data_IF_194017049976
#
_entry.id   IF_194017049976
#
_cell.length_a   1.000
_cell.length_b   1.000
_cell.length_c   1.000
_cell.angle_alpha   90.00
_cell.angle_beta   90.00
_cell.angle_gamma   90.00
#
_symmetry.space_group_name_H-M   'P 1'
#
loop_
_entity.id
_entity.type
_entity.pdbx_description
1 polymer ?
#
# COMPACT_ATOMS: atom_id res chain seq x y z
N UNK A 1 19.90 11.83 -19.49
CA UNK A 1 18.72 12.87 -19.82
C UNK A 1 18.09 11.97 -21.20
N UNK A 2 16.90 11.63 -20.98
CA UNK A 2 16.20 10.91 -22.21
C UNK A 2 16.17 9.62 -22.46
N UNK A 3 16.95 8.66 -21.47
CA UNK A 3 16.87 8.10 -21.49
C UNK A 3 15.47 7.36 -20.44
N UNK A 4 14.86 6.52 -21.31
CA UNK A 4 13.37 5.64 -20.82
C UNK A 4 13.15 5.16 -19.71
N UNK A 5 12.76 5.05 -18.41
CA UNK A 5 11.83 4.22 -17.37
C UNK A 5 12.31 2.93 -17.65
N UNK A 6 11.99 2.84 -18.38
CA UNK A 6 12.00 1.13 -19.11
C UNK A 6 13.43 0.68 -18.96
N UNK A 7 14.13 1.54 -19.94
CA UNK A 7 15.76 1.56 -20.05
C UNK A 7 16.57 0.83 -18.46
N UNK A 8 15.82 1.54 -17.45
CA UNK A 8 16.75 2.44 -16.39
C UNK A 8 16.40 0.78 -15.42
N UNK A 9 15.05 0.99 -15.40
CA UNK A 9 14.40 -0.60 -14.52
C UNK A 9 14.65 -1.79 -15.08
N UNK A 10 14.61 -2.29 -16.21
CA UNK A 10 15.01 -3.32 -17.17
C UNK A 10 16.38 -3.40 -17.42
N UNK A 11 16.62 -2.64 -18.22
CA UNK A 11 17.85 -3.04 -19.27
C UNK A 11 19.47 -2.87 -17.82
N UNK A 12 18.93 -1.96 -17.40
CA UNK A 12 20.14 -1.29 -16.71
C UNK A 12 20.05 -2.25 -14.81
N UNK A 13 18.66 -2.13 -14.20
CA UNK A 13 18.25 -2.92 -13.31
C UNK A 13 18.11 -3.72 -12.98
N UNK A 14 17.76 -4.72 -13.92
CA UNK A 14 17.92 -6.18 -14.14
C UNK A 14 16.24 -6.97 -14.06
N UNK A 15 15.36 -5.51 -13.93
CA UNK A 15 13.91 -5.62 -13.51
C UNK A 15 13.33 -6.02 -12.50
N UNK A 16 12.27 -6.83 -12.34
CA UNK A 16 11.63 -6.94 -10.71
C UNK A 16 11.85 -8.32 -10.17
N UNK A 17 12.56 -8.23 -8.45
CA UNK A 17 12.82 -9.41 -8.35
C UNK A 17 12.28 -10.55 -8.60
N UNK A 18 11.92 -12.00 -9.01
CA UNK A 18 11.22 -12.90 -8.54
C UNK A 18 10.47 -12.85 -9.54
N UNK A 19 10.63 -12.29 -10.92
CA UNK A 19 9.99 -12.17 -11.75
C UNK A 19 8.51 -11.93 -11.86
N UNK A 20 8.42 -10.68 -10.79
CA UNK A 20 7.04 -9.96 -10.63
C UNK A 20 6.70 -8.87 -11.96
N UNK A 21 5.90 -8.55 -12.07
CA UNK A 21 5.34 -7.69 -12.46
C UNK A 21 5.36 -5.96 -12.14
N UNK A 22 6.55 -5.02 -12.72
CA UNK A 22 6.14 -3.60 -12.76
C UNK A 22 5.13 -2.55 -12.23
N UNK A 23 4.62 -2.10 -11.45
CA UNK A 23 3.30 -1.85 -11.15
C UNK A 23 3.66 0.17 -11.14
N UNK A 24 4.57 0.31 -10.17
CA UNK A 24 4.93 1.66 -10.81
C UNK A 24 6.39 1.75 -10.22
N UNK A 25 6.55 3.43 -10.59
CA UNK A 25 8.28 4.20 -9.95
C UNK A 25 7.92 5.46 -9.35
N UNK A 26 8.81 5.26 -8.32
CA UNK A 26 8.47 6.78 -7.74
C UNK A 26 9.75 7.54 -8.28
N UNK A 27 9.40 9.14 -8.04
CA UNK A 27 11.24 9.68 -8.80
C UNK A 27 10.67 10.90 -7.58
N UNK A 28 12.36 11.65 -7.53
CA UNK A 28 12.49 12.71 -6.34
C UNK A 28 11.94 12.74 -4.85
N UNK A 29 11.87 11.72 -4.56
CA UNK A 29 11.61 10.81 -3.41
C UNK A 29 10.07 11.59 -3.03
N UNK A 30 10.10 11.81 -2.09
CA UNK A 30 8.97 12.23 -0.77
C UNK A 30 8.32 13.49 -1.36
N UNK A 31 9.15 14.24 -2.53
CA UNK A 31 8.83 15.52 -3.06
C UNK A 31 8.21 15.41 -4.73
N UNK A 32 8.40 13.98 -4.83
CA UNK A 32 8.22 13.50 -6.25
C UNK A 32 6.49 13.24 -6.39
N UNK A 33 6.10 12.36 -7.51
CA UNK A 33 5.34 12.08 -7.83
C UNK A 33 5.21 10.36 -8.22
N UNK A 34 4.61 9.72 -8.79
CA UNK A 34 4.36 8.10 -8.72
C UNK A 34 4.03 8.10 -9.94
N UNK A 35 5.09 7.02 -10.87
CA UNK A 35 4.49 7.16 -12.07
C UNK A 35 4.64 5.74 -12.50
N UNK A 36 3.06 5.35 -13.40
CA UNK A 36 2.69 4.18 -13.16
C UNK A 36 3.27 3.53 -14.86
N UNK A 37 2.66 2.14 -14.82
CA UNK A 37 3.42 0.79 -16.17
C UNK A 37 2.94 1.64 -17.04
N UNK A 38 2.13 2.26 -17.41
CA UNK A 38 1.95 2.95 -18.61
C UNK A 38 2.50 3.85 -18.99
N UNK A 39 3.64 4.63 -18.27
CA UNK A 39 4.41 5.73 -18.86
C UNK A 39 5.76 4.63 -18.68
N UNK A 40 5.74 3.51 -18.51
CA UNK A 40 7.42 2.49 -18.55
C UNK A 40 8.34 3.50 -19.50
N UNK A 41 7.91 3.86 -20.92
CA UNK A 41 8.35 4.12 -21.95
C UNK A 41 9.07 5.66 -22.13
N UNK A 42 8.69 6.57 -20.69
CA UNK A 42 8.43 8.10 -20.93
C UNK A 42 10.25 8.07 -20.50
N UNK A 43 10.96 9.15 -20.89
CA UNK A 43 12.25 9.79 -21.21
C UNK A 43 12.13 10.57 -19.91
N UNK A 44 13.10 10.00 -19.25
CA UNK A 44 13.30 10.78 -17.61
C UNK A 44 13.98 11.85 -18.31
N UNK A 45 13.56 12.73 -17.90
CA UNK A 45 14.10 14.61 -17.76
C UNK A 45 12.85 14.91 -17.63
N UNK A 46 13.38 16.56 -16.89
CA UNK A 46 12.50 17.53 -16.24
C UNK A 46 11.41 17.50 -16.87
N UNK A 47 10.56 18.06 -18.17
CA UNK A 47 9.50 18.05 -18.77
C UNK A 47 9.08 17.54 -18.73
N UNK A 48 9.21 15.84 -19.14
CA UNK A 48 8.26 15.10 -19.32
C UNK A 48 7.57 14.28 -17.75
N UNK A 49 8.67 14.31 -16.98
CA UNK A 49 8.10 13.92 -15.74
C UNK A 49 7.05 15.04 -15.27
N UNK A 50 7.17 16.19 -15.20
CA UNK A 50 6.30 17.50 -14.77
C UNK A 50 5.05 17.17 -15.46
N UNK A 51 5.20 16.87 -16.72
CA UNK A 51 3.89 16.77 -17.27
C UNK A 51 2.85 15.22 -16.67
N UNK A 52 3.63 14.88 -16.18
CA UNK A 52 3.13 13.67 -15.54
C UNK A 52 2.18 13.55 -14.03
N UNK A 53 3.12 14.81 -13.33
CA UNK A 53 2.67 15.04 -12.15
C UNK A 53 3.93 14.83 -11.41
N UNK A 54 5.03 14.26 -11.84
CA UNK A 54 6.55 13.54 -11.20
C UNK A 54 7.44 14.64 -11.05
N UNK A 55 8.66 14.62 -10.25
CA UNK A 55 9.48 15.25 -10.68
C UNK A 55 10.91 14.83 -10.55
N UNK A 56 12.09 15.20 -11.44
CA UNK A 56 13.46 14.74 -11.44
C UNK A 56 14.09 14.58 -9.89
N UNK A 57 13.86 15.80 -9.10
CA UNK A 57 14.43 15.58 -7.81
C UNK A 57 16.21 15.26 -7.81
N UNK A 58 16.03 14.15 -6.58
CA UNK A 58 17.79 14.25 -6.33
C UNK A 58 18.22 13.16 -7.55
N UNK A 59 16.86 12.52 -8.16
CA UNK A 59 17.40 11.11 -9.38
C UNK A 59 17.19 9.86 -8.40
N UNK A 60 16.88 10.19 -7.39
CA UNK A 60 16.48 8.73 -6.67
C UNK A 60 15.26 8.02 -7.30
N UNK A 61 15.23 6.87 -7.21
CA UNK A 61 14.55 6.25 -8.03
C UNK A 61 13.78 4.79 -7.22
N UNK A 62 12.71 4.42 -6.58
CA UNK A 62 12.33 4.18 -5.76
C UNK A 62 11.06 3.12 -7.13
N UNK A 63 11.20 1.91 -6.97
CA UNK A 63 10.50 0.48 -8.19
C UNK A 63 9.68 -0.16 -7.28
N UNK A 64 8.48 -0.19 -7.53
CA UNK A 64 7.40 -1.10 -7.03
C UNK A 64 6.79 -1.98 -7.95
N UNK A 65 6.74 -3.39 -7.55
CA UNK A 65 6.18 -4.24 -8.05
C UNK A 65 4.30 -4.56 -7.62
N UNK A 66 4.18 -5.61 -8.39
CA UNK A 66 2.18 -5.68 -8.24
C UNK A 66 2.19 -5.95 -6.83
N UNK A 67 2.78 -6.32 -5.90
CA UNK A 67 2.75 -6.85 -4.63
C UNK A 67 2.98 -4.99 -3.48
N UNK A 68 3.05 -4.22 -4.40
CA UNK A 68 2.49 -2.64 -2.94
C UNK A 68 1.76 -2.27 -2.97
N UNK A 69 1.12 -1.73 -2.05
CA UNK A 69 0.34 -0.83 -2.07
C UNK A 69 0.37 0.35 -2.33
N UNK A 70 -0.39 1.14 -3.35
CA UNK A 70 -0.18 2.41 -3.69
C UNK A 70 -0.31 3.55 -2.47
N UNK A 71 -1.33 2.97 -1.29
CA UNK A 71 -2.08 3.85 -0.50
C UNK A 71 -1.09 3.65 0.53
N UNK A 72 -0.34 2.60 1.42
CA UNK A 72 0.44 2.23 1.89
C UNK A 72 1.89 3.24 1.61
N UNK A 73 2.45 3.75 0.55
CA UNK A 73 3.24 3.98 -0.03
C UNK A 73 3.12 5.29 -0.05
N UNK A 74 2.16 6.04 -0.74
CA UNK A 74 1.85 7.34 -0.29
C UNK A 74 2.07 7.97 1.40
N UNK A 75 1.39 6.92 2.69
CA UNK A 75 1.10 6.94 3.42
C UNK A 75 2.91 7.21 3.91
N UNK A 76 3.66 6.39 3.36
CA UNK A 76 5.16 6.23 4.26
C UNK A 76 5.91 7.92 3.39
N UNK A 77 5.75 8.07 2.33
CA UNK A 77 6.00 9.54 1.72
C UNK A 77 5.86 10.71 2.28
N UNK A 78 4.46 10.74 2.99
CA UNK A 78 3.74 11.84 3.81
C UNK A 78 4.46 11.76 5.15
N UNK A 79 4.50 10.63 5.80
CA UNK A 79 5.13 10.30 6.96
C UNK A 79 6.42 10.76 6.97
N UNK A 80 7.22 10.55 5.74
CA UNK A 80 8.63 11.34 6.46
C UNK A 80 8.39 13.03 6.48
N UNK A 81 7.21 13.21 5.44
CA UNK A 81 7.19 14.84 5.53
C UNK A 81 6.93 15.66 6.45
N UNK A 82 5.73 14.64 7.18
CA UNK A 82 5.83 15.21 8.48
C UNK A 82 6.85 15.41 9.23
N UNK A 83 7.46 14.43 9.08
CA UNK A 83 8.54 14.50 10.29
C UNK A 83 9.91 15.44 10.22
N UNK A 84 10.36 15.44 9.02
CA UNK A 84 10.68 16.85 8.38
C UNK A 84 9.85 18.57 8.45
N UNK A 85 9.03 18.30 8.62
CA UNK A 85 8.51 19.50 8.56
C UNK A 85 9.18 20.79 9.97
N UNK A 86 9.72 22.12 9.47
CA UNK A 86 10.01 22.58 10.62
C UNK A 86 9.49 23.12 11.51
N UNK A 87 8.00 23.26 10.80
CA UNK A 87 6.28 23.58 11.85
C UNK A 87 6.37 24.92 11.85
N UNK A 88 7.12 25.75 11.13
CA UNK A 88 6.66 27.12 11.12
C UNK A 88 5.22 27.65 10.41
N UNK A 89 4.95 26.68 9.19
CA UNK A 89 3.75 27.28 9.06
C UNK A 89 2.95 26.43 8.86
N UNK A 90 1.54 26.60 9.27
CA UNK A 90 0.65 26.23 9.30
C UNK A 90 -0.48 25.56 8.28
N UNK A 91 -0.07 25.97 6.95
CA UNK A 91 -0.53 24.89 5.82
C UNK A 91 0.41 23.26 5.62
N UNK A 92 1.54 23.62 5.88
CA UNK A 92 2.57 22.42 6.01
C UNK A 92 2.67 21.58 7.21
N UNK A 93 2.66 22.19 8.66
CA UNK A 93 2.64 21.67 10.25
C UNK A 93 1.04 21.17 10.66
N UNK A 94 -0.13 21.74 9.88
CA UNK A 94 -1.57 21.16 10.09
C UNK A 94 -1.85 20.31 9.24
N UNK A 95 -1.85 20.79 7.94
CA UNK A 95 -2.27 19.96 6.60
C UNK A 95 -1.49 18.94 6.41
N UNK A 96 -0.28 18.50 6.47
CA UNK A 96 0.34 17.45 6.58
C UNK A 96 0.26 16.48 7.28
N UNK A 97 -0.25 16.42 8.44
CA UNK A 97 -0.51 16.12 9.50
C UNK A 97 -2.02 15.67 9.30
N UNK A 98 -3.18 16.39 9.03
CA UNK A 98 -4.00 16.11 8.54
C UNK A 98 -4.38 14.92 7.39
N UNK A 99 -3.33 15.31 6.61
CA UNK A 99 -3.66 14.49 5.22
C UNK A 99 -2.84 12.80 5.76
N UNK A 100 -2.37 12.98 6.90
CA UNK A 100 -1.36 11.77 7.19
C UNK A 100 -2.58 10.97 8.11
N UNK A 101 -3.42 11.46 8.45
CA UNK A 101 -4.46 10.95 9.63
C UNK A 101 -5.36 10.32 8.56
N UNK A 102 -6.06 10.91 7.57
CA UNK A 102 -6.90 10.74 6.40
C UNK A 102 -6.36 9.22 5.68
N UNK A 103 -5.36 9.26 5.34
CA UNK A 103 -4.05 7.82 4.65
C UNK A 103 -4.03 6.85 5.81
N UNK A 104 -4.01 7.13 6.94
CA UNK A 104 -4.32 6.34 8.35
C UNK A 104 -5.61 5.32 8.21
N UNK A 105 -7.23 6.24 8.17
CA UNK A 105 -7.84 6.07 7.85
C UNK A 105 -8.40 5.35 6.78
N UNK A 106 -7.59 5.40 6.02
CA UNK A 106 -7.65 4.79 4.84
C UNK A 106 -7.15 3.13 4.94
N UNK A 107 -5.78 3.52 5.17
CA UNK A 107 -5.22 2.32 5.12
C UNK A 107 -5.76 1.15 6.60
N UNK A 108 -6.36 1.78 7.66
CA UNK A 108 -7.43 0.99 8.90
C UNK A 108 -8.81 0.83 7.66
N UNK A 109 -9.58 0.87 6.60
CA UNK A 109 -10.44 0.62 6.77
C UNK A 109 -11.55 1.36 6.98
N UNK A 110 -10.88 2.82 7.78
CA UNK A 110 -12.25 3.42 8.97
C UNK A 110 -12.68 4.54 7.73
N UNK A 111 -11.95 5.15 6.71
CA UNK A 111 -12.12 6.27 5.65
C UNK A 111 -13.70 5.66 5.28
N UNK A 112 -14.33 7.03 4.70
CA UNK A 112 -15.76 6.72 3.38
C UNK A 112 -15.03 8.00 2.46
N UNK A 113 -16.01 7.95 1.45
CA UNK A 113 -15.49 8.30 0.53
C UNK A 113 -15.79 9.99 0.12
N UNK A 114 -16.17 10.48 1.16
CA UNK A 114 -15.92 12.17 1.95
C UNK A 114 -14.64 12.59 2.09
N UNK A 115 -14.13 11.11 2.84
CA UNK A 115 -12.76 11.64 3.32
C UNK A 115 -11.70 11.80 2.42
N UNK A 116 -12.31 10.97 1.17
CA UNK A 116 -11.31 10.89 0.07
C UNK A 116 -11.52 12.16 -0.78
N UNK A 117 -12.80 13.11 -0.62
CA UNK A 117 -12.74 14.31 -1.68
C UNK A 117 -11.96 15.30 -0.94
N UNK A 118 -12.69 14.83 0.34
CA UNK A 118 -11.37 16.21 1.88
C UNK A 118 -9.69 16.53 1.33
N UNK A 119 -9.21 14.85 1.30
CA UNK A 119 -7.84 14.36 1.07
C UNK A 119 -7.59 14.97 0.03
N UNK A 120 -8.06 15.17 -1.52
CA UNK A 120 -7.96 15.89 -2.71
C UNK A 120 -7.78 17.26 -2.38
N UNK A 121 -8.78 17.62 -1.90
CA UNK A 121 -8.72 19.27 -1.61
C UNK A 121 -7.84 19.77 -0.82
N UNK A 122 -7.58 18.57 0.44
CA UNK A 122 -6.54 19.01 1.25
C UNK A 122 -5.10 19.42 0.87
N UNK A 123 -5.11 18.08 -0.21
CA UNK A 123 -4.13 17.99 -0.99
C UNK A 123 -3.44 19.39 -1.96
N UNK A 124 -4.53 20.10 -2.47
CA UNK A 124 -4.11 21.25 -3.51
C UNK A 124 -4.43 22.20 -2.56
N UNK A 125 -5.09 22.49 -1.06
CA UNK A 125 -4.97 23.57 -0.39
C UNK A 125 -3.37 23.86 0.42
N UNK A 126 -2.45 22.22 0.42
CA UNK A 126 -1.12 22.77 0.82
C UNK A 126 -0.41 23.09 -0.23
N UNK A 127 -1.01 22.38 -1.21
CA UNK A 127 0.27 22.91 -2.61
C UNK A 127 0.31 24.22 -2.85
N UNK A 128 -0.92 24.77 -2.34
CA UNK A 128 -1.32 26.22 -3.00
C UNK A 128 -0.91 26.97 -1.59
N UNK A 129 -0.91 26.84 -0.33
CA UNK A 129 -0.66 27.61 0.62
C UNK A 129 0.87 27.86 1.66
N UNK A 130 1.75 26.23 0.91
CA UNK A 130 2.68 26.45 1.69
C UNK A 130 3.47 27.04 1.13
N UNK A 131 4.63 28.01 1.83
CA UNK A 131 5.72 28.87 1.82
C UNK A 131 6.55 28.06 1.27
N UNK A 132 7.39 26.67 1.35
CA UNK A 132 8.20 25.93 1.42
C UNK A 132 8.57 24.80 0.16
N UNK A 133 9.44 24.91 -0.63
CA UNK A 133 9.09 23.45 -1.60
C UNK A 133 8.91 22.05 -0.93
N UNK A 134 8.74 21.73 0.56
CA UNK A 134 8.95 21.01 1.41
C UNK A 134 7.19 20.81 1.56
N UNK A 135 6.71 21.51 1.72
CA UNK A 135 5.25 22.05 1.84
C UNK A 135 4.53 21.99 0.68
N UNK A 136 5.08 22.29 -0.62
CA UNK A 136 4.24 22.72 -1.58
C UNK A 136 4.35 21.75 -2.22
N UNK A 137 5.25 20.45 -2.09
CA UNK A 137 5.55 19.18 -3.07
C UNK A 137 5.13 18.31 -2.22
N UNK A 138 4.48 17.79 -1.05
CA UNK A 138 4.40 16.79 0.26
C UNK A 138 3.02 16.25 -0.07
N UNK A 139 2.45 16.83 -0.84
CA UNK A 139 0.58 16.34 -1.87
C UNK A 139 1.48 15.71 -2.57
N UNK A 140 2.41 15.62 -3.68
CA UNK A 140 2.38 15.34 -4.41
C UNK A 140 2.49 13.63 -4.62
N UNK A 141 3.24 12.72 -4.14
CA UNK A 141 2.85 11.59 -4.04
C UNK A 141 1.81 10.66 -4.00
N UNK A 142 0.46 11.51 -3.26
CA UNK A 142 -0.87 11.22 -2.61
C UNK A 142 -1.22 12.16 -3.61
N UNK A 143 -1.52 12.85 -4.44
CA UNK A 143 -1.89 13.50 -5.23
C UNK A 143 -1.79 12.45 -6.86
N UNK A 144 -0.33 11.89 -7.02
CA UNK A 144 -0.61 10.78 -7.87
C UNK A 144 -0.77 9.67 -8.01
N UNK A 145 -0.69 9.03 -6.44
CA UNK A 145 -1.48 7.84 -6.17
C UNK A 145 -3.19 8.22 -6.72
N UNK A 146 -3.83 8.71 -5.77
CA UNK A 146 -4.71 9.14 -6.20
C UNK A 146 -5.39 9.03 -7.67
N UNK A 147 -4.45 9.86 -8.48
CA UNK A 147 -4.70 10.06 -10.05
C UNK A 147 -4.70 8.71 -10.76
N UNK A 148 -3.46 7.84 -10.52
CA UNK A 148 -3.45 6.55 -11.21
C UNK A 148 -3.87 5.66 -10.60
N UNK A 149 -4.13 5.15 -8.88
CA UNK A 149 -4.52 3.75 -8.29
C UNK A 149 -6.27 4.36 -7.78
N UNK A 150 -6.48 5.44 -8.35
CA UNK A 150 -7.92 5.43 -7.41
C UNK A 150 -8.90 4.22 -6.88
N UNK A 151 -8.30 3.11 -7.64
CA UNK A 151 -9.38 2.22 -7.45
C UNK A 151 -8.51 1.68 -6.39
N UNK A 152 -7.61 1.55 -5.95
CA UNK A 152 -6.88 0.85 -4.78
C UNK A 152 -7.72 2.03 -3.45
N UNK A 153 -7.58 3.10 -3.71
CA UNK A 153 -8.30 3.41 -2.45
C UNK A 153 -9.75 3.54 -2.20
N UNK A 154 -10.41 3.10 -3.46
CA UNK A 154 -12.14 2.88 -3.21
C UNK A 154 -11.86 0.66 -2.43
N UNK A 155 -10.88 0.49 -2.83
CA UNK A 155 -11.17 -0.85 -2.27
C UNK A 155 -10.66 -0.75 -1.46
N UNK A 156 -9.61 0.08 -0.35
CA UNK A 156 -9.74 0.08 0.60
C UNK A 156 -10.43 0.50 1.92
N UNK A 157 -11.26 1.39 1.09
CA UNK A 157 -12.51 2.00 1.87
C UNK A 157 -14.11 1.49 1.54
N UNK A 158 -14.14 0.88 0.57
CA UNK A 158 -15.72 0.34 -0.02
C UNK A 158 -15.65 -1.02 0.28
N UNK A 159 -14.23 -1.63 0.24
CA UNK A 159 -14.41 -3.72 0.24
C UNK A 159 -13.83 -3.35 1.31
N UNK A 160 -13.28 -2.41 1.88
CA UNK A 160 -12.18 -3.15 2.89
C UNK A 160 -11.35 -4.19 2.91
N UNK A 161 -10.64 -3.67 1.91
CA UNK A 161 -10.08 -4.97 1.03
C UNK A 161 -8.35 -4.31 0.86
N UNK A 162 -7.25 -4.49 1.19
CA UNK A 162 -6.13 -4.10 0.50
C UNK A 162 -5.76 -5.29 -0.52
N UNK A 163 -5.78 -4.97 -2.33
CA UNK A 163 -5.34 -5.73 -3.06
C UNK A 163 -4.26 -5.92 -3.10
N UNK A 164 -3.05 -5.42 -2.78
CA UNK A 164 -1.77 -5.85 -2.61
C UNK A 164 -1.66 -7.07 -1.27
N UNK A 165 -2.67 -7.33 -0.37
CA UNK A 165 -2.11 -7.91 1.22
C UNK A 165 -1.02 -7.13 2.02
N UNK A 166 -1.07 -5.52 2.14
CA UNK A 166 0.33 -5.02 2.92
C UNK A 166 -0.56 -4.23 4.06
N UNK A 167 -1.63 -3.76 3.71
CA UNK A 167 -2.26 -2.85 4.77
C UNK A 167 -2.94 -4.05 6.58
N UNK A 168 -2.30 -4.51 7.05
CA UNK A 168 -2.23 -5.49 8.43
C UNK A 168 -3.97 -5.04 8.76
N UNK A 169 -4.47 -3.88 8.98
CA UNK A 169 -6.13 -3.75 9.22
C UNK A 169 -6.66 -4.30 8.88
N UNK A 170 -6.66 -4.57 6.96
CA UNK A 170 -7.55 -5.09 6.40
C UNK A 170 -7.38 -6.63 5.81
N UNK A 171 -6.17 -7.03 6.44
CA UNK A 171 -6.04 -8.13 6.26
C UNK A 171 -7.03 -9.29 6.92
N UNK A 172 -7.44 -10.23 6.05
CA UNK A 172 -8.28 -11.44 6.19
C UNK A 172 -7.35 -12.74 6.29
N UNK A 173 -7.74 -13.76 7.33
CA UNK A 173 -6.51 -14.86 7.18
C UNK A 173 -8.08 -16.19 7.00
N UNK A 174 -8.15 -16.98 5.87
CA UNK A 174 -9.19 -18.06 6.03
C UNK A 174 -8.49 -19.34 5.85
N UNK A 175 -9.14 -20.42 6.51
CA UNK A 175 -8.66 -21.49 6.23
C UNK A 175 -9.75 -22.42 5.27
N UNK A 176 -9.24 -22.57 4.38
CA UNK A 176 -9.71 -23.79 2.89
C UNK A 176 -10.53 -24.47 3.94
N UNK A 177 -11.02 -24.78 3.92
CA UNK A 177 -11.90 -26.56 5.00
C UNK A 177 -11.71 -27.73 4.35
N UNK A 178 -11.61 -27.74 2.64
CA UNK A 178 -11.14 -28.59 2.22
C UNK A 178 -9.68 -29.26 2.29
N UNK A 179 -8.62 -28.43 2.16
CA UNK A 179 -7.45 -28.22 2.39
C UNK A 179 -7.00 -28.08 3.65
N UNK A 180 -7.47 -28.21 4.71
CA UNK A 180 -7.55 -28.49 6.09
C UNK A 180 -7.35 -30.02 6.06
N UNK A 181 -6.29 -30.25 6.82
CA UNK A 181 -5.85 -31.85 7.67
C UNK A 181 -6.48 -31.77 9.13
N UNK A 182 -6.71 -30.67 9.61
CA UNK A 182 -7.27 -30.59 11.23
C UNK A 182 -6.07 -30.64 12.12
N UNK A 183 -4.63 -30.81 11.78
CA UNK A 183 -3.85 -30.76 12.39
C UNK A 183 -3.75 -30.32 13.75
N UNK A 184 -4.22 -29.22 13.76
CA UNK A 184 -4.25 -28.05 14.83
C UNK A 184 -2.65 -27.23 15.01
N UNK A 185 -1.83 -27.27 13.63
CA UNK A 185 -0.21 -26.74 14.07
C UNK A 185 -0.99 -25.41 13.99
N UNK A 186 -1.80 -24.65 13.00
CA UNK A 186 -1.58 -23.15 13.35
C UNK A 186 -2.61 -23.04 14.13
N UNK A 187 -3.07 -23.52 14.93
CA UNK A 187 -3.75 -23.05 16.08
C UNK A 187 -3.00 -23.15 17.42
N UNK A 188 -1.86 -24.05 17.84
CA UNK A 188 -0.82 -24.17 18.11
C UNK A 188 0.26 -22.96 18.32
N UNK A 189 0.31 -22.55 16.94
CA UNK A 189 0.74 -21.29 16.49
C UNK A 189 0.42 -19.47 16.59
N UNK A 190 -0.68 -19.55 17.24
CA UNK A 190 -1.44 -18.79 16.88
C UNK A 190 -1.37 -17.94 18.68
N UNK A 191 -0.90 -16.61 18.53
CA UNK A 191 -0.94 -16.24 19.95
C UNK A 191 -1.87 -15.69 20.08
N UNK A 192 -3.13 -15.24 19.61
CA UNK A 192 -3.85 -14.73 20.24
C UNK A 192 -5.38 -15.66 20.42
N UNK A 193 -5.05 -17.16 19.92
CA UNK A 193 -6.00 -18.17 20.45
C UNK A 193 -6.79 -18.17 19.57
N UNK A 194 -6.88 -17.37 18.32
CA UNK A 194 -8.07 -17.17 17.29
C UNK A 194 -8.55 -18.66 16.59
N UNK A 195 -7.90 -19.45 16.79
CA UNK A 195 -8.20 -20.62 15.43
C UNK A 195 -8.59 -21.78 16.56
N UNK A 196 -10.01 -21.79 16.08
CA UNK A 196 -10.32 -23.37 16.45
C UNK A 196 -11.24 -24.58 15.50
N UNK A 197 -11.77 -25.41 16.28
CA UNK A 197 -11.99 -26.81 15.25
C UNK A 197 -13.44 -26.47 15.28
N UNK A 198 -13.65 -26.43 13.83
CA UNK A 198 -15.19 -26.62 13.47
C UNK A 198 -15.70 -28.14 13.38
N UNK A 199 -16.70 -28.28 13.34
CA UNK A 199 -17.64 -29.60 12.93
C UNK A 199 -17.47 -30.42 11.67
N UNK A 200 -17.26 -29.56 10.91
CA UNK A 200 -16.96 -30.26 9.74
C UNK A 200 -15.51 -30.62 9.12
N UNK A 201 -16.08 -31.94 8.40
CA UNK A 201 -15.10 -33.24 8.24
C UNK A 201 -14.78 -32.82 7.07
N UNK A 202 -13.98 -32.80 6.12
CA UNK A 202 -13.80 -32.58 4.75
C UNK A 202 -13.66 -34.25 4.15
N UNK A 203 -14.13 -34.43 2.88
CA UNK A 203 -14.06 -35.50 2.13
C UNK A 203 -12.63 -36.61 2.20
N UNK A 204 -12.80 -37.54 2.70
CA UNK A 204 -11.36 -38.27 2.79
C UNK A 204 -10.14 -37.69 4.05
N UNK A 205 -10.92 -36.72 4.47
CA UNK A 205 -10.20 -36.68 5.99
C UNK A 205 -10.85 -37.23 7.31
N UNK A 206 -9.92 -37.09 8.14
CA UNK A 206 -10.40 -38.04 9.48
C UNK A 206 -10.40 -37.03 10.88
N UNK A 207 -9.99 -35.89 10.40
CA UNK A 207 -9.97 -34.38 11.98
C UNK A 207 -10.66 -33.48 11.13
N UNK A 208 -11.40 -32.90 11.91
CA UNK A 208 -12.47 -31.87 11.62
C UNK A 208 -11.29 -30.57 11.03
N UNK A 209 -11.98 -29.61 10.44
CA UNK A 209 -11.37 -28.53 9.71
C UNK A 209 -11.51 -27.37 10.94
N UNK A 210 -10.59 -26.50 10.83
CA UNK A 210 -10.30 -25.46 11.88
C UNK A 210 -10.73 -24.05 11.14
N UNK A 211 -11.11 -23.29 11.93
CA UNK A 211 -11.91 -21.95 11.71
C UNK A 211 -11.08 -21.16 12.37
N UNK A 212 -10.78 -19.41 11.24
CA UNK A 212 -10.30 -18.34 12.44
C UNK A 212 -11.08 -17.42 12.61
N UNK A 213 -11.02 -17.11 13.63
CA UNK A 213 -12.00 -16.16 14.21
C UNK A 213 -11.35 -14.70 14.32
N UNK A 214 -12.28 -14.16 13.21
CA UNK A 214 -11.39 -12.82 12.57
C UNK A 214 -11.81 -11.80 13.61
N UNK A 215 -12.29 -11.58 14.81
CA UNK A 215 -12.52 -11.05 15.79
C UNK A 215 -11.30 -10.69 17.30
N UNK A 216 -10.73 -12.17 17.23
CA UNK A 216 -9.70 -12.03 17.75
C UNK A 216 -8.60 -12.82 17.28
N UNK A 217 -8.42 -12.08 15.69
CA UNK A 217 -7.33 -12.99 14.83
C UNK A 217 -6.35 -11.32 15.11
N UNK A 218 -5.28 -11.01 15.47
CA UNK A 218 -4.29 -10.15 15.65
C UNK A 218 -3.64 -9.82 14.28
N UNK A 219 -3.96 -10.45 13.02
CA UNK A 219 -3.51 -10.44 11.76
C UNK A 219 -1.73 -10.79 11.68
N UNK A 220 -1.20 -11.68 12.32
CA UNK A 220 0.27 -11.79 12.54
C UNK A 220 0.49 -12.48 11.47
N UNK A 221 0.18 -13.39 10.62
CA UNK A 221 0.38 -14.26 9.51
C UNK A 221 0.95 -16.10 10.21
N UNK A 222 1.09 -15.90 11.53
CA UNK A 222 2.30 -17.17 12.13
C UNK A 222 1.25 -18.38 11.32
N UNK A 223 0.33 -18.82 11.81
CA UNK A 223 -0.73 -19.43 11.14
C UNK A 223 -0.94 -20.21 9.68
N UNK A 224 -0.40 -19.22 8.88
CA UNK A 224 -0.10 -19.55 7.05
C UNK A 224 1.29 -20.10 7.10
N UNK A 225 2.69 -18.79 7.80
CA UNK A 225 3.48 -19.64 7.27
C UNK A 225 4.07 -21.11 7.81
N UNK A 226 2.86 -21.20 8.96
CA UNK A 226 3.68 -23.04 9.83
C UNK A 226 2.37 -23.89 9.07
N UNK A 227 1.94 -23.73 8.31
CA UNK A 227 0.44 -24.64 7.28
C UNK A 227 1.37 -25.47 6.54
N UNK A 228 1.53 -26.43 6.55
CA UNK A 228 2.49 -27.41 5.69
C UNK A 228 1.45 -27.94 4.57
N UNK A 229 0.31 -27.35 4.85
CA UNK A 229 -0.69 -28.11 3.19
C UNK A 229 -0.94 -26.56 2.66
N UNK A 230 -0.79 -25.18 3.00
CA UNK A 230 -0.87 -24.31 2.52
C UNK A 230 -3.05 -24.29 2.73
N UNK A 231 -3.14 -24.62 3.11
CA UNK A 231 -4.81 -24.40 3.83
C UNK A 231 -5.15 -23.14 3.86
N UNK A 232 -4.25 -22.09 4.55
CA UNK A 232 -4.65 -20.84 4.75
C UNK A 232 -4.36 -19.63 3.53
N UNK A 233 -5.27 -19.05 3.13
CA UNK A 233 -4.68 -17.87 2.41
C UNK A 233 -5.40 -16.58 3.03
N UNK A 234 -4.38 -15.44 2.35
CA UNK A 234 -4.48 -14.25 2.88
C UNK A 234 -5.44 -13.50 2.00
N UNK A 235 -6.29 -12.77 2.28
CA UNK A 235 -7.56 -12.19 1.11
C UNK A 235 -7.96 -10.42 2.16
#
# INVERSE_FOLDING_TARGET
MGTTLRQIVEEIGGGIPGGKKFKAAQTGGPSGGCIPAQYLDIPIDYDNLIEIGSMMGSGGLIVMDEDSCMVDIAKFFLEFTVDESCGKWTPCRIGTKRLLDLLDKVTKGKATMEDLDRMEELCYYIKKNALCGLGQTAPNPVLSTLRYFRDEYVAHIVDKKCPAGVCKSLLTYKITADKCFGCGMCAKACPAGAITKTDYVAPGKKLPALSIDTDKCVKCGACMSTCKFKAITKG
#
